data_IF_535691632539
#
_entry.id   IF_535691632539
#
_cell.length_a   1.000
_cell.length_b   1.000
_cell.length_c   1.000
_cell.angle_alpha   90.00
_cell.angle_beta   90.00
_cell.angle_gamma   90.00
#
_symmetry.space_group_name_H-M   'P 1'
#
loop_
_entity.id
_entity.type
_entity.pdbx_description
1 polymer ?
#
# COMPACT_ATOMS: atom_id res chain seq x y z
N UNK A 1 0.25 -18.65 -36.92
CA UNK A 1 0.12 -19.99 -36.31
C UNK A 1 0.97 -18.88 -35.16
N UNK A 2 0.13 -18.78 -33.66
CA UNK A 2 1.04 -18.85 -32.74
C UNK A 2 2.06 -19.52 -31.85
N UNK A 3 2.65 -19.21 -31.60
CA UNK A 3 3.66 -19.91 -30.57
C UNK A 3 4.34 -19.45 -29.70
N UNK A 4 3.56 -18.77 -28.18
CA UNK A 4 4.02 -18.37 -27.36
C UNK A 4 5.42 -19.57 -27.02
N UNK A 5 5.96 -18.74 -26.50
CA UNK A 5 7.15 -19.30 -25.25
C UNK A 5 7.52 -18.85 -24.60
N UNK A 6 7.31 -19.37 -23.24
CA UNK A 6 6.44 -18.75 -21.57
C UNK A 6 8.13 -19.34 -21.10
N UNK A 7 8.99 -18.25 -21.13
CA UNK A 7 10.04 -17.81 -20.34
C UNK A 7 9.49 -17.49 -19.23
N UNK A 8 9.81 -18.41 -18.23
CA UNK A 8 9.24 -18.27 -17.09
C UNK A 8 10.47 -17.56 -16.33
N UNK A 9 10.75 -16.06 -16.28
CA UNK A 9 11.36 -15.05 -16.02
C UNK A 9 11.58 -15.79 -14.41
N UNK A 10 12.28 -16.35 -13.77
CA UNK A 10 12.30 -16.71 -12.34
C UNK A 10 13.07 -15.05 -12.05
N UNK A 11 12.44 -14.35 -11.16
CA UNK A 11 13.23 -12.92 -10.81
C UNK A 11 14.11 -13.53 -9.09
N UNK A 12 15.24 -12.47 -9.67
CA UNK A 12 16.07 -12.84 -8.15
C UNK A 12 15.89 -11.79 -7.76
N UNK A 13 15.91 -11.66 -6.63
CA UNK A 13 15.90 -10.44 -5.58
C UNK A 13 15.20 -9.80 -4.77
N UNK A 14 13.99 -10.27 -4.37
CA UNK A 14 12.89 -9.84 -3.43
C UNK A 14 13.02 -10.45 -2.33
N UNK A 15 13.89 -10.96 -1.56
CA UNK A 15 14.13 -11.05 0.04
C UNK A 15 14.02 -10.03 0.38
N UNK A 16 12.28 -9.86 0.96
CA UNK A 16 11.99 -8.25 1.06
C UNK A 16 10.96 -9.25 2.26
N UNK A 17 10.66 -10.32 2.92
CA UNK A 17 9.66 -10.82 4.27
C UNK A 17 8.32 -10.47 3.56
N UNK A 18 7.90 -11.51 2.45
CA UNK A 18 7.00 -12.28 2.10
C UNK A 18 5.94 -12.75 3.64
N UNK A 19 6.17 -12.41 4.98
CA UNK A 19 5.18 -12.40 5.95
C UNK A 19 3.92 -11.47 6.16
N UNK A 20 3.12 -12.42 5.76
CA UNK A 20 1.57 -12.32 5.40
C UNK A 20 1.04 -10.38 5.91
N UNK A 21 0.41 -9.53 5.11
CA UNK A 21 -0.17 -8.59 5.51
C UNK A 21 -1.09 -8.96 6.88
N UNK A 22 -0.53 -7.81 7.39
CA UNK A 22 -0.91 -7.89 8.76
C UNK A 22 -2.56 -7.45 9.04
N UNK A 23 -3.70 -7.83 9.78
CA UNK A 23 -4.69 -7.36 9.66
C UNK A 23 -5.13 -6.07 9.50
N UNK A 24 -4.18 -4.90 9.81
CA UNK A 24 -4.77 -3.40 9.07
C UNK A 24 -4.39 -3.85 7.34
N UNK A 25 -3.13 -3.70 7.58
CA UNK A 25 -2.72 -4.35 5.92
C UNK A 25 -3.63 -4.99 4.93
N UNK A 26 -4.16 -6.24 5.66
CA UNK A 26 -5.33 -6.67 4.64
C UNK A 26 -7.02 -5.77 4.99
N UNK A 27 -6.95 -4.79 5.69
CA UNK A 27 -7.83 -3.70 5.40
C UNK A 27 -7.37 -2.94 4.50
N UNK A 28 -6.76 -2.49 4.44
CA UNK A 28 -6.17 -1.21 3.57
C UNK A 28 -6.61 -2.15 2.24
N UNK A 29 -6.11 -3.19 1.80
CA UNK A 29 -6.03 -4.49 0.71
C UNK A 29 -7.69 -4.65 0.29
N UNK A 30 -8.67 -4.63 1.26
CA UNK A 30 -9.81 -5.07 0.82
C UNK A 30 -10.45 -3.37 0.73
N UNK A 31 -10.70 -2.55 1.03
CA UNK A 31 -11.33 -1.29 1.26
C UNK A 31 -10.27 -0.44 0.03
N UNK A 32 -9.10 -0.80 -0.80
CA UNK A 32 -9.23 -0.57 -2.33
C UNK A 32 -9.27 -1.33 -3.03
N UNK A 33 -9.75 -2.75 -3.10
CA UNK A 33 -10.60 -3.76 -4.33
C UNK A 33 -12.41 -3.55 -3.97
N UNK A 34 -12.39 -2.77 -3.07
CA UNK A 34 -14.19 -2.12 -2.76
C UNK A 34 -14.05 -0.80 -3.24
N UNK A 35 -13.13 -0.45 -3.78
CA UNK A 35 -12.70 1.18 -4.33
C UNK A 35 -13.05 2.40 -2.92
N UNK A 36 -12.87 2.35 -1.92
CA UNK A 36 -13.16 2.84 -0.67
C UNK A 36 -11.50 3.19 -0.27
N UNK A 37 -11.89 4.61 0.17
CA UNK A 37 -10.64 4.47 1.43
C UNK A 37 -10.42 4.17 2.73
N UNK A 38 -9.00 3.23 3.32
CA UNK A 38 -8.52 3.09 3.97
C UNK A 38 -8.52 3.87 5.25
N UNK A 39 -9.96 3.94 5.91
CA UNK A 39 -9.73 4.68 7.25
C UNK A 39 -8.97 3.84 8.03
N UNK A 40 -8.08 4.48 9.08
CA UNK A 40 -7.19 3.50 9.87
C UNK A 40 -7.35 4.31 11.55
N UNK A 41 -7.41 5.57 11.01
CA UNK A 41 -7.77 6.55 12.27
C UNK A 41 -9.08 7.75 11.67
N UNK A 42 -9.98 8.15 13.04
CA UNK A 42 -10.71 9.08 13.10
C UNK A 42 -10.32 10.24 12.06
N UNK A 43 -9.10 10.38 12.52
CA UNK A 43 -8.34 11.56 11.99
C UNK A 43 -7.76 11.66 10.67
N UNK A 44 -8.59 12.63 9.71
CA UNK A 44 -8.08 12.66 8.39
C UNK A 44 -7.21 14.15 8.08
N UNK A 45 -7.14 14.78 8.91
CA UNK A 45 -6.13 16.60 8.92
C UNK A 45 -5.10 16.18 9.21
N UNK A 46 -4.07 16.67 8.60
CA UNK A 46 -2.64 16.89 8.39
C UNK A 46 -1.97 17.08 9.76
N UNK A 47 -2.76 18.00 10.56
CA UNK A 47 -2.11 17.91 11.76
C UNK A 47 -2.22 16.79 12.70
N UNK A 48 -3.35 16.00 12.87
CA UNK A 48 -3.15 14.57 13.33
C UNK A 48 -1.64 14.03 13.06
N UNK A 49 -1.10 13.97 12.07
CA UNK A 49 0.20 13.28 11.74
C UNK A 49 1.04 13.46 13.06
N UNK A 50 0.59 14.69 13.89
CA UNK A 50 2.23 14.96 14.83
C UNK A 50 1.81 14.22 15.77
N UNK A 51 0.53 13.56 16.23
CA UNK A 51 0.72 12.25 17.06
C UNK A 51 0.93 10.76 16.62
N UNK A 52 1.60 10.85 14.81
CA UNK A 52 1.44 9.21 14.18
C UNK A 52 2.51 8.80 15.10
N UNK A 53 3.55 8.97 15.80
CA UNK A 53 4.44 8.10 16.34
C UNK A 53 3.93 7.85 17.45
N UNK A 54 2.71 7.49 18.15
CA UNK A 54 2.04 7.27 19.40
C UNK A 54 1.29 5.92 18.93
N UNK A 55 1.18 5.92 17.48
CA UNK A 55 -0.22 5.21 17.06
C UNK A 55 0.14 3.32 17.40
N UNK A 56 -0.37 2.99 17.31
CA UNK A 56 -0.08 1.48 17.43
C UNK A 56 -0.39 0.74 16.29
N UNK A 57 -0.76 -0.70 16.68
CA UNK A 57 -0.57 -1.94 14.95
C UNK A 57 -1.87 -1.80 14.34
N UNK A 58 -2.92 -1.53 14.78
CA UNK A 58 -4.05 -0.79 14.52
C UNK A 58 -4.05 0.07 13.32
N UNK A 59 -3.02 1.15 13.40
CA UNK A 59 -2.85 1.94 12.19
C UNK A 59 -1.26 1.75 11.72
N UNK A 60 -0.78 0.66 11.79
CA UNK A 60 -0.02 0.74 11.18
C UNK A 60 0.83 -0.11 10.03
N UNK A 61 1.03 0.74 8.94
CA UNK A 61 1.15 -0.03 7.46
C UNK A 61 2.54 -0.16 7.63
N UNK A 62 3.06 -1.34 7.22
CA UNK A 62 4.81 -1.04 6.64
C UNK A 62 4.62 -0.82 5.39
N UNK A 63 5.78 0.18 4.84
CA UNK A 63 6.83 0.64 3.79
C UNK A 63 6.38 -0.36 2.70
N UNK A 64 7.00 -1.72 3.03
CA UNK A 64 7.07 -3.26 2.26
C UNK A 64 6.01 -3.66 1.55
N UNK A 65 4.93 -3.36 2.43
CA UNK A 65 3.51 -3.75 2.68
C UNK A 65 2.83 -2.80 1.85
N UNK A 66 2.97 -1.24 1.58
CA UNK A 66 2.02 -0.50 0.97
C UNK A 66 2.80 -0.78 -0.62
N UNK A 67 4.06 -0.86 -0.76
CA UNK A 67 4.78 -1.62 -2.18
C UNK A 67 3.89 -2.80 -2.76
N UNK A 68 3.77 -3.18 -1.91
CA UNK A 68 3.04 -4.70 -2.60
C UNK A 68 1.75 -4.20 -2.98
N UNK A 69 1.23 -3.58 -2.06
CA UNK A 69 -0.42 -3.20 -2.55
C UNK A 69 -0.54 -2.22 -4.12
N UNK A 70 0.48 -1.09 -3.98
CA UNK A 70 0.42 -0.23 -5.36
C UNK A 70 1.20 -1.12 -6.47
N UNK A 71 1.99 -2.18 -6.62
CA UNK A 71 2.14 -3.22 -7.59
C UNK A 71 1.04 -3.91 -7.95
N UNK A 72 0.51 -4.30 -6.80
CA UNK A 72 -0.57 -4.88 -6.94
C UNK A 72 -2.04 -4.28 -8.07
N UNK A 73 -2.04 -3.17 -7.54
CA UNK A 73 -2.91 -2.39 -7.80
C UNK A 73 -2.45 -2.31 -9.32
N UNK A 74 -1.33 -1.67 -9.70
CA UNK A 74 -0.88 -1.71 -11.01
C UNK A 74 -1.36 -2.53 -11.85
N UNK A 75 -0.65 -3.74 -11.25
CA UNK A 75 -1.29 -4.97 -12.73
C UNK A 75 -2.67 -5.59 -13.04
N UNK A 76 -3.56 -4.81 -11.65
CA UNK A 76 -5.04 -5.40 -12.09
C UNK A 76 -6.24 -4.59 -12.63
N UNK A 77 -5.14 -2.99 -13.27
CA UNK A 77 -6.49 -2.01 -14.00
C UNK A 77 -7.15 -1.37 -12.70
N UNK A 78 -6.84 -0.15 -12.20
CA UNK A 78 -7.68 -0.03 -10.82
C UNK A 78 -9.07 0.28 -11.41
N UNK A 79 -10.14 -0.33 -10.37
CA UNK A 79 -11.38 0.23 -10.45
C UNK A 79 -11.48 1.64 -10.05
N UNK A 80 -10.70 2.59 -11.18
CA UNK A 80 -11.46 4.39 -10.86
C UNK A 80 -10.72 4.78 -10.22
N UNK A 81 -9.94 4.26 -8.27
CA UNK A 81 -10.12 4.65 -7.64
C UNK A 81 -9.21 4.80 -6.81
N UNK A 82 -8.48 6.24 -6.49
CA UNK A 82 -6.89 6.48 -5.80
C UNK A 82 -6.60 4.92 -4.93
N UNK A 83 -6.38 4.76 -4.23
CA UNK A 83 -5.21 4.17 -3.58
C UNK A 83 -5.19 5.12 -2.27
N UNK A 84 -6.35 5.18 -1.09
CA UNK A 84 -6.03 6.32 -0.36
C UNK A 84 -6.35 5.58 1.04
N UNK A 85 -4.92 6.20 1.99
CA UNK A 85 -4.87 5.66 3.29
C UNK A 85 -5.36 7.17 4.54
N UNK A 86 -6.02 6.92 5.26
CA UNK A 86 -6.61 7.93 5.90
C UNK A 86 -5.91 7.62 7.67
N UNK A 87 -5.45 8.81 8.01
CA UNK A 87 -4.70 8.13 9.50
C UNK A 87 -4.17 7.16 9.83
N UNK A 88 -2.78 7.06 8.72
CA UNK A 88 -1.95 5.91 8.65
C UNK A 88 -0.68 6.01 9.22
N UNK A 89 0.25 4.97 9.89
CA UNK A 89 1.05 5.54 10.67
C UNK A 89 2.22 4.25 9.50
N UNK A 90 2.46 4.85 8.15
CA UNK A 90 3.60 4.37 7.68
C UNK A 90 5.29 4.10 8.57
N UNK A 91 5.59 3.18 8.99
CA UNK A 91 6.97 2.23 8.96
C UNK A 91 7.89 1.74 7.85
N UNK A 92 9.10 2.57 8.01
CA UNK A 92 10.00 1.39 7.44
C UNK A 92 9.89 2.10 5.58
N UNK A 93 10.65 1.40 4.61
CA UNK A 93 11.01 2.17 3.52
C UNK A 93 9.61 1.26 2.13
N UNK A 94 9.18 2.28 1.87
CA UNK A 94 7.96 1.92 0.86
C UNK A 94 8.98 1.70 -0.79
N UNK A 95 9.47 2.36 -1.05
CA UNK A 95 10.06 2.01 -2.47
C UNK A 95 9.18 2.84 -3.85
N UNK A 96 8.40 3.48 -3.68
CA UNK A 96 7.98 3.84 -4.75
C UNK A 96 7.95 4.18 -6.05
N UNK A 97 9.53 4.78 -5.79
CA UNK A 97 10.11 5.65 -7.01
C UNK A 97 10.32 4.95 -8.35
N UNK A 98 10.50 3.53 -8.16
CA UNK A 98 10.63 2.13 -9.10
C UNK A 98 9.31 2.09 -9.71
N UNK A 99 7.98 2.19 -9.28
CA UNK A 99 6.94 1.80 -9.77
C UNK A 99 5.94 3.32 -10.81
N UNK A 100 5.61 2.46 -11.99
CA UNK A 100 4.95 3.46 -12.83
C UNK A 100 3.32 3.31 -11.65
N UNK A 101 2.71 4.36 -11.67
CA UNK A 101 1.52 4.58 -10.87
C UNK A 101 0.50 5.37 -11.66
N UNK A 102 -0.43 4.12 -12.57
CA UNK A 102 -1.43 4.60 -13.07
C UNK A 102 -2.54 5.45 -12.63
N UNK A 103 -2.76 5.32 -11.04
CA UNK A 103 -3.53 6.11 -10.40
C UNK A 103 -3.25 7.01 -9.14
N UNK A 104 -4.13 7.70 -8.40
CA UNK A 104 -3.56 8.24 -7.29
C UNK A 104 -3.27 7.71 -6.22
N UNK A 105 -1.78 7.58 -5.52
CA UNK A 105 -1.75 6.97 -3.83
C UNK A 105 -2.17 8.44 -3.05
N UNK A 106 -2.96 8.44 -2.05
CA UNK A 106 -3.62 9.40 -1.63
C UNK A 106 -3.16 9.17 -0.03
N UNK A 107 -2.29 9.93 1.21
CA UNK A 107 -2.00 9.79 2.34
C UNK A 107 -2.89 11.28 3.29
N UNK A 108 -3.47 11.09 3.62
CA UNK A 108 -4.47 11.73 4.49
C UNK A 108 -4.38 11.54 5.77
N UNK A 109 -3.61 12.92 7.16
CA UNK A 109 -3.54 12.64 7.91
C UNK A 109 -2.35 11.27 8.03
N UNK A 110 -1.45 11.03 6.89
CA UNK A 110 -0.74 9.70 7.72
C UNK A 110 0.52 10.42 8.15
N UNK A 111 1.47 9.47 9.17
CA UNK A 111 2.84 9.55 9.77
C UNK A 111 3.95 8.95 9.17
N UNK A 112 4.95 9.08 8.50
CA UNK A 112 5.98 8.37 7.62
C UNK A 112 7.46 8.51 8.97
N UNK A 113 7.48 7.00 9.19
CA UNK A 113 8.46 6.52 10.10
C UNK A 113 9.55 6.24 9.27
#
# INVERSE_FOLDING_TARGET
MCRSSATRGRWPGISGNTAGLTATEERVRAAWRDGHAAVLGPERIASAAASGASWGAERTVRGSALRTLVAEAAEHGSPSAALSLCGARIVGVADLGALDLPFGLVLEGAYLD
#
